data_IF_310883529996
#
_entry.id   IF_310883529996
#
_cell.length_a   1.000
_cell.length_b   1.000
_cell.length_c   1.000
_cell.angle_alpha   90.00
_cell.angle_beta   90.00
_cell.angle_gamma   90.00
#
_symmetry.space_group_name_H-M   'P 1'
#
loop_
_entity.id
_entity.type
_entity.pdbx_description
1 polymer ?
#
# COMPACT_ATOMS: atom_id res chain seq x y z
N UNK A 1 11.38 -6.30 -13.28
CA UNK A 1 10.72 -5.05 -13.13
C UNK A 1 10.60 -5.03 -11.46
N UNK A 2 11.63 -3.96 -11.02
CA UNK A 2 11.64 -4.06 -9.16
C UNK A 2 10.62 -3.33 -8.94
N UNK A 3 9.27 -3.83 -8.96
CA UNK A 3 7.59 -3.46 -8.24
C UNK A 3 8.07 -3.65 -6.88
N UNK A 4 7.14 -2.99 -6.07
CA UNK A 4 6.81 -3.06 -4.66
C UNK A 4 5.29 -3.36 -4.23
N UNK A 5 4.85 -3.95 -3.65
CA UNK A 5 3.77 -4.28 -3.89
C UNK A 5 3.42 -4.57 -2.21
N UNK A 6 2.28 -3.76 -1.47
CA UNK A 6 1.75 -3.75 0.41
C UNK A 6 0.52 -4.30 0.16
N UNK A 7 0.45 -5.44 0.83
CA UNK A 7 -0.24 -5.79 1.57
C UNK A 7 -0.52 -5.70 3.01
N UNK A 8 -1.15 -4.93 3.39
CA UNK A 8 -2.12 -4.00 4.57
C UNK A 8 -2.84 -4.17 4.56
N UNK A 9 -3.58 -5.00 6.25
CA UNK A 9 -4.88 -5.70 6.19
C UNK A 9 -5.68 -6.59 5.86
N UNK A 10 -4.66 -7.50 5.03
CA UNK A 10 -5.42 -8.27 3.74
C UNK A 10 -5.42 -9.33 4.06
N UNK A 11 -6.12 -10.58 3.95
CA UNK A 11 -6.57 -11.66 3.91
C UNK A 11 -6.84 -12.44 2.50
N UNK A 12 -5.52 -13.51 2.22
CA UNK A 12 -5.45 -14.15 1.24
C UNK A 12 -5.89 -15.73 1.55
N UNK A 13 -6.58 -16.03 1.16
CA UNK A 13 -7.10 -17.55 1.54
C UNK A 13 -7.67 -18.45 0.56
N UNK A 14 -7.69 -19.36 0.43
CA UNK A 14 -8.69 -20.42 -0.72
C UNK A 14 -7.74 -20.27 -1.92
N UNK A 15 -6.56 -20.06 -2.13
CA UNK A 15 -6.30 -20.53 -3.38
C UNK A 15 -5.35 -21.50 -3.85
N UNK A 16 -6.05 -22.47 -4.33
CA UNK A 16 -5.53 -24.23 -4.53
C UNK A 16 -4.08 -23.96 -5.92
N UNK A 17 -3.82 -22.65 -6.22
CA UNK A 17 -2.21 -22.88 -7.29
C UNK A 17 -1.53 -23.76 -7.27
N UNK A 18 -0.95 -23.89 -8.21
CA UNK A 18 0.34 -25.12 -7.94
C UNK A 18 1.79 -23.87 -7.41
N UNK A 19 1.25 -22.81 -7.70
CA UNK A 19 2.43 -21.67 -7.18
C UNK A 19 2.65 -21.20 -6.12
N UNK A 20 1.17 -21.11 -4.76
CA UNK A 20 1.49 -20.59 -3.85
C UNK A 20 0.17 -19.24 -3.85
N UNK A 21 0.09 -18.66 -3.05
CA UNK A 21 -1.05 -17.81 -2.80
C UNK A 21 -0.25 -16.36 -3.30
N UNK A 22 0.60 -16.06 -3.55
CA UNK A 22 1.19 -14.76 -3.58
C UNK A 22 2.59 -14.74 -4.75
N UNK A 23 2.72 -14.57 -5.50
CA UNK A 23 3.68 -14.34 -6.38
C UNK A 23 5.02 -13.42 -6.43
N UNK A 24 6.27 -13.67 -6.30
CA UNK A 24 7.50 -12.79 -6.01
C UNK A 24 7.88 -13.36 -7.39
N UNK A 25 8.37 -11.89 -8.65
CA UNK A 25 9.13 -12.22 -9.08
C UNK A 25 10.39 -11.08 -9.25
N UNK A 26 11.26 -11.65 -10.33
CA UNK A 26 12.51 -11.07 -10.24
C UNK A 26 12.78 -9.92 -9.75
N UNK A 27 13.49 -9.57 -9.04
CA UNK A 27 13.56 -8.16 -8.47
C UNK A 27 12.39 -7.30 -7.90
N UNK A 28 11.96 -8.41 -7.38
CA UNK A 28 9.95 -7.77 -6.64
C UNK A 28 10.51 -7.59 -5.25
N UNK A 29 9.39 -6.89 -4.79
CA UNK A 29 9.77 -6.70 -3.28
C UNK A 29 8.18 -6.51 -2.63
N UNK A 30 8.09 -7.72 -1.56
CA UNK A 30 6.29 -7.64 -0.89
C UNK A 30 6.69 -7.01 0.47
N UNK A 31 5.85 -5.98 0.54
CA UNK A 31 5.62 -6.07 2.41
C UNK A 31 4.37 -6.28 2.72
N UNK A 32 4.11 -7.14 3.59
CA UNK A 32 2.93 -7.98 4.45
C UNK A 32 3.09 -7.05 5.72
N UNK A 33 1.80 -6.34 5.70
CA UNK A 33 1.90 -5.94 7.45
C UNK A 33 0.23 -6.51 7.79
N UNK A 34 0.13 -6.80 9.13
CA UNK A 34 -1.06 -6.89 9.46
C UNK A 34 -2.34 -7.80 8.60
N UNK A 35 -1.76 -9.03 8.04
CA UNK A 35 -2.43 -9.48 7.38
C UNK A 35 -2.52 -11.31 7.70
N UNK A 36 -3.43 -11.83 6.79
CA UNK A 36 -3.89 -13.15 7.01
C UNK A 36 -3.42 -13.74 5.77
N UNK A 37 -2.56 -15.08 5.82
CA UNK A 37 -1.99 -15.70 4.54
C UNK A 37 -2.34 -16.94 5.11
N UNK A 38 -3.66 -17.52 5.01
CA UNK A 38 -3.76 -19.27 5.27
C UNK A 38 -5.09 -19.58 4.90
N UNK A 39 -5.35 -20.93 4.88
CA UNK A 39 -6.21 -21.78 3.81
C UNK A 39 -6.31 -21.57 2.47
N UNK A 40 -4.45 -21.64 1.79
CA UNK A 40 -3.90 -21.25 0.63
C UNK A 40 -3.95 -23.28 0.61
N UNK A 41 -3.43 -23.70 -0.75
CA UNK A 41 -2.62 -24.91 -0.69
C UNK A 41 -1.46 -24.62 -0.54
N UNK A 42 -0.85 -26.15 -0.45
CA UNK A 42 0.52 -26.58 -0.03
C UNK A 42 1.78 -25.33 0.50
N UNK A 43 1.85 -24.21 -0.39
CA UNK A 43 2.51 -23.03 -0.50
C UNK A 43 1.77 -22.01 -0.03
N UNK A 44 2.23 -20.88 0.38
CA UNK A 44 1.70 -19.19 0.81
C UNK A 44 2.47 -18.51 -0.50
N UNK A 45 3.68 -18.78 -1.06
CA UNK A 45 4.51 -17.86 -1.90
C UNK A 45 4.83 -18.44 -2.85
N UNK A 46 4.87 -18.01 -4.08
CA UNK A 46 5.51 -18.49 -5.26
C UNK A 46 6.30 -17.90 -5.58
N UNK A 47 8.06 -18.14 -5.70
CA UNK A 47 8.56 -17.64 -6.05
C UNK A 47 9.47 -18.07 -7.29
N UNK A 48 9.74 -17.39 -7.73
CA UNK A 48 10.79 -17.44 -9.12
C UNK A 48 12.22 -17.13 -9.10
N UNK A 49 12.94 -18.48 -10.08
CA UNK A 49 14.34 -17.68 -10.13
C UNK A 49 14.64 -17.06 -10.62
N UNK A 50 15.55 -15.75 -10.86
CA UNK A 50 15.84 -14.36 -11.55
C UNK A 50 17.98 -14.17 -11.64
N UNK A 51 17.91 -13.44 -12.15
CA UNK A 51 19.43 -13.09 -11.61
C UNK A 51 19.23 -11.61 -11.01
N UNK A 52 18.24 -10.87 -10.11
CA UNK A 52 17.61 -9.96 -9.13
C UNK A 52 17.31 -10.35 -8.23
N UNK A 53 17.86 -9.95 -6.82
CA UNK A 53 17.20 -10.17 -5.63
C UNK A 53 15.87 -9.73 -5.63
N UNK A 54 14.93 -10.44 -5.12
CA UNK A 54 13.76 -10.14 -4.14
C UNK A 54 13.39 -10.23 -3.26
N UNK A 55 12.59 -9.64 -2.35
CA UNK A 55 12.27 -9.54 -1.08
C UNK A 55 10.88 -9.82 -0.60
N UNK A 56 10.41 -10.49 0.94
CA UNK A 56 9.17 -10.32 1.39
C UNK A 56 9.55 -10.26 2.81
N UNK A 57 8.90 -9.36 3.14
CA UNK A 57 8.98 -8.36 4.43
C UNK A 57 7.96 -8.81 4.93
N UNK A 58 7.43 -9.31 5.94
CA UNK A 58 6.59 -9.85 7.01
C UNK A 58 6.70 -9.23 8.09
N UNK A 59 5.58 -8.25 8.88
CA UNK A 59 5.24 -7.76 10.18
C UNK A 59 3.75 -7.93 10.48
N UNK A 60 3.81 -8.15 11.87
CA UNK A 60 2.70 -8.07 12.85
C UNK A 60 1.21 -9.21 11.86
N UNK A 61 1.84 -10.24 11.24
CA UNK A 61 1.25 -11.06 10.29
C UNK A 61 0.65 -12.65 10.41
N UNK A 62 0.01 -13.39 10.36
CA UNK A 62 -0.57 -14.55 10.36
C UNK A 62 -0.04 -15.07 8.96
N UNK A 63 0.93 -15.94 8.87
CA UNK A 63 1.46 -16.78 7.58
C UNK A 63 1.05 -18.19 7.96
N UNK A 64 0.23 -18.80 7.45
CA UNK A 64 0.54 -20.45 7.53
C UNK A 64 2.20 -21.20 7.07
N UNK A 65 1.90 -21.69 8.33
CA UNK A 65 3.56 -22.42 8.07
C UNK A 65 4.53 -21.69 9.19
N UNK A 66 4.20 -20.55 9.26
CA UNK A 66 4.70 -19.22 10.18
C UNK A 66 6.23 -19.18 9.22
N UNK A 67 7.11 -19.38 10.17
CA UNK A 67 9.12 -19.28 9.23
C UNK A 67 9.45 -20.59 8.70
N UNK A 68 8.73 -21.47 8.90
CA UNK A 68 9.02 -22.61 8.10
C UNK A 68 9.66 -22.69 6.84
N UNK A 69 10.37 -22.51 5.77
CA UNK A 69 10.84 -22.35 4.80
C UNK A 69 10.21 -23.20 4.19
N UNK A 70 10.36 -24.48 4.43
CA UNK A 70 9.71 -25.64 3.49
C UNK A 70 8.24 -26.16 2.91
N UNK A 71 7.65 -25.02 4.07
CA UNK A 71 5.69 -24.68 3.77
C UNK A 71 5.38 -23.29 3.16
N UNK A 72 6.46 -22.71 3.33
CA UNK A 72 6.45 -21.15 2.84
C UNK A 72 5.83 -20.80 1.51
N UNK A 73 6.74 -21.61 0.68
CA UNK A 73 7.10 -21.39 -0.81
C UNK A 73 7.77 -22.62 -1.63
N UNK A 74 7.55 -22.51 -2.89
CA UNK A 74 8.08 -23.25 -4.11
C UNK A 74 8.70 -22.49 -4.67
N UNK A 75 10.32 -22.81 -4.55
CA UNK A 75 10.92 -22.77 -5.67
C UNK A 75 12.04 -23.73 -5.59
N UNK A 76 12.58 -23.76 -6.92
CA UNK A 76 13.52 -25.28 -7.32
C UNK A 76 14.82 -25.09 -6.75
N UNK A 77 15.45 -25.42 -5.52
CA UNK A 77 16.39 -25.64 -4.70
C UNK A 77 16.79 -23.99 -4.77
N UNK A 78 16.74 -24.05 -3.07
CA UNK A 78 17.46 -22.96 -2.49
C UNK A 78 19.50 -22.84 -2.66
N UNK A 79 20.15 -21.50 -3.04
CA UNK A 79 18.97 -19.82 -2.15
C UNK A 79 19.79 -19.12 -3.67
N UNK A 80 19.02 -18.70 -4.70
CA UNK A 80 19.24 -17.69 -5.72
C UNK A 80 17.81 -16.95 -5.93
N UNK A 81 17.39 -15.85 -5.01
CA UNK A 81 16.29 -15.19 -5.63
C UNK A 81 15.36 -14.62 -4.67
N UNK A 82 14.99 -14.75 -3.67
CA UNK A 82 13.47 -14.27 -2.65
C UNK A 82 14.48 -14.47 -1.37
N UNK A 83 14.70 -13.07 -0.73
CA UNK A 83 14.68 -12.96 0.78
C UNK A 83 13.47 -13.08 1.85
N UNK A 84 13.09 -13.69 2.32
CA UNK A 84 11.87 -13.82 3.47
C UNK A 84 12.30 -12.77 4.76
N UNK A 85 12.28 -11.15 5.10
CA UNK A 85 12.36 -11.12 5.80
C UNK A 85 11.51 -10.75 6.89
N UNK A 86 11.67 -11.25 8.04
CA UNK A 86 10.72 -12.00 9.34
C UNK A 86 11.26 -10.71 10.58
N UNK A 87 9.96 -9.21 10.34
CA UNK A 87 10.25 -8.00 11.70
C UNK A 87 9.28 -8.44 12.83
N UNK A 88 9.14 -7.37 12.94
CA UNK A 88 7.94 -7.62 14.56
C UNK A 88 6.83 -8.55 14.41
N UNK A 89 5.86 -8.75 15.42
CA UNK A 89 4.97 -9.11 15.88
C UNK A 89 4.63 -10.31 14.73
N UNK A 90 5.93 -11.56 14.78
CA UNK A 90 5.37 -12.91 14.17
C UNK A 90 5.46 -13.92 15.53
N UNK A 91 4.22 -14.28 15.31
CA UNK A 91 3.85 -15.39 16.68
C UNK A 91 4.29 -16.82 15.92
N UNK A 92 4.87 -17.77 17.07
CA UNK A 92 5.57 -18.62 16.43
C UNK A 92 4.79 -20.10 16.76
N UNK A 93 3.46 -19.55 17.60
CA UNK A 93 2.05 -20.09 18.07
C UNK A 93 1.33 -20.61 16.98
N UNK A 94 0.43 -21.65 16.53
CA UNK A 94 -0.86 -21.29 15.38
C UNK A 94 -1.83 -20.04 15.86
N UNK A 95 -2.16 -19.38 15.27
CA UNK A 95 -3.07 -18.25 15.40
C UNK A 95 -4.10 -18.98 16.45
N UNK A 96 -4.70 -19.81 16.61
CA UNK A 96 -5.89 -20.10 17.13
C UNK A 96 -7.28 -19.61 16.57
N UNK A 97 -7.54 -19.70 15.24
CA UNK A 97 -8.48 -19.05 14.86
C UNK A 97 -9.67 -19.91 15.12
N UNK A 98 -11.01 -19.29 15.14
CA UNK A 98 -12.40 -19.64 15.71
C UNK A 98 -13.10 -20.81 14.40
N UNK A 99 -12.16 -20.84 13.77
CA UNK A 99 -13.19 -21.46 12.63
C UNK A 99 -14.64 -21.57 11.94
N UNK A 100 -15.08 -22.31 11.74
CA UNK A 100 -16.28 -22.75 11.24
C UNK A 100 -16.50 -23.54 10.45
N UNK A 101 -17.91 -23.67 10.11
CA UNK A 101 -18.44 -24.94 8.70
C UNK A 101 -18.20 -24.66 7.42
N UNK A 102 -17.56 -23.60 7.26
CA UNK A 102 -16.97 -22.35 5.51
C UNK A 102 -15.90 -21.95 6.05
N UNK A 103 -14.51 -22.86 5.33
CA UNK A 103 -13.03 -22.37 5.29
C UNK A 103 -13.05 -21.61 4.29
N UNK A 104 -14.32 -21.15 3.35
CA UNK A 104 -14.39 -20.12 2.63
C UNK A 104 -14.66 -18.61 2.94
N UNK A 105 -14.75 -18.55 4.28
CA UNK A 105 -15.77 -17.48 4.64
C UNK A 105 -14.47 -16.78 5.52
N UNK A 106 -13.92 -15.45 5.20
CA UNK A 106 -13.12 -14.40 5.53
C UNK A 106 -13.07 -14.55 7.01
N UNK A 107 -14.24 -14.75 7.82
CA UNK A 107 -14.63 -14.88 9.25
C UNK A 107 -14.23 -15.82 9.58
N UNK A 108 -13.52 -16.83 9.11
CA UNK A 108 -13.66 -18.01 9.63
C UNK A 108 -11.82 -18.20 10.47
N UNK A 109 -11.29 -16.81 9.98
CA UNK A 109 -10.13 -16.48 10.30
C UNK A 109 -10.12 -15.30 11.43
N UNK A 110 -10.58 -15.07 12.12
CA UNK A 110 -11.13 -14.19 13.29
C UNK A 110 -10.62 -14.91 14.48
N UNK A 111 -9.72 -14.62 15.35
CA UNK A 111 -9.01 -15.23 16.30
C UNK A 111 -10.30 -15.91 17.85
N UNK A 112 -9.96 -17.12 18.28
CA UNK A 112 -10.49 -17.46 19.25
C UNK A 112 -9.94 -16.79 20.50
N UNK A 113 -10.90 -17.20 21.61
CA UNK A 113 -10.18 -16.53 23.03
C UNK A 113 -9.21 -17.70 23.41
N UNK A 114 -8.54 -18.65 23.10
CA UNK A 114 -7.27 -19.13 23.37
C UNK A 114 -6.09 -18.48 22.54
N UNK A 115 -6.18 -17.42 21.65
CA UNK A 115 -5.42 -17.29 20.55
C UNK A 115 -4.06 -16.60 21.45
N UNK A 116 -2.99 -16.82 21.01
CA UNK A 116 -2.22 -16.19 21.74
C UNK A 116 -1.31 -15.24 20.84
N UNK A 117 -2.32 -14.42 19.66
CA UNK A 117 -2.21 -13.59 18.96
C UNK A 117 -3.02 -12.31 19.32
N UNK A 118 -3.97 -12.67 20.75
CA UNK A 118 -4.30 -11.20 21.29
C UNK A 118 -3.68 -10.48 21.79
N UNK A 119 -4.00 -9.00 21.46
CA UNK A 119 -2.96 -7.99 22.17
C UNK A 119 -1.22 -8.26 21.97
N UNK A 120 -0.81 -8.64 20.71
CA UNK A 120 0.39 -9.31 20.94
C UNK A 120 1.22 -8.89 19.99
N UNK A 121 0.59 -7.59 18.96
CA UNK A 121 0.72 -6.34 18.42
C UNK A 121 1.19 -4.72 18.70
N UNK A 122 0.96 -4.28 18.21
CA UNK A 122 1.74 -2.55 18.37
C UNK A 122 0.39 -1.95 19.54
N UNK A 123 0.88 -1.15 20.32
CA UNK A 123 0.06 -0.14 21.35
C UNK A 123 -1.13 0.92 19.87
N UNK A 124 -0.46 1.03 18.60
CA UNK A 124 -1.14 2.43 18.35
C UNK A 124 -1.01 1.91 16.50
N UNK A 125 -1.62 2.48 15.32
CA UNK A 125 -1.89 1.74 14.30
C UNK A 125 -0.51 2.81 13.39
N UNK A 126 0.76 3.39 14.01
CA UNK A 126 1.83 3.78 13.72
C UNK A 126 2.63 2.92 12.68
N UNK A 127 2.86 3.03 11.23
CA UNK A 127 3.76 2.95 10.78
C UNK A 127 2.86 1.60 10.46
N UNK A 128 1.86 1.29 10.43
CA UNK A 128 1.38 -0.19 10.04
C UNK A 128 0.17 0.32 8.68
N UNK A 129 -0.01 1.54 8.39
CA UNK A 129 -1.45 1.94 7.36
C UNK A 129 -2.27 1.27 7.85
N UNK A 130 -2.95 1.32 9.10
CA UNK A 130 -4.22 0.48 9.43
C UNK A 130 -4.80 1.78 9.61
N UNK A 131 -6.52 1.69 9.48
CA UNK A 131 -7.16 2.18 10.13
C UNK A 131 -7.86 1.81 11.40
N UNK A 132 -8.27 3.05 11.94
CA UNK A 132 -9.10 2.78 13.53
C UNK A 132 -9.73 1.69 13.69
N UNK A 133 -10.48 1.35 12.52
CA UNK A 133 -11.22 0.53 12.68
C UNK A 133 -10.70 -0.99 11.57
N UNK A 134 -11.26 -2.37 12.13
CA UNK A 134 -10.25 -3.48 11.85
C UNK A 134 -11.18 -4.05 10.51
N UNK A 135 -11.40 -5.24 9.61
CA UNK A 135 -12.00 -5.33 8.89
C UNK A 135 -13.76 -5.98 8.81
N UNK A 136 -14.33 -6.26 10.67
CA UNK A 136 -15.58 -5.88 10.83
C UNK A 136 -16.27 -4.31 11.36
N UNK A 137 -15.12 -3.31 11.09
CA UNK A 137 -15.44 -2.11 11.59
C UNK A 137 -15.56 -2.42 13.28
N UNK A 138 -14.76 -3.48 13.90
CA UNK A 138 -14.47 -2.92 15.37
C UNK A 138 -13.29 -2.04 15.74
N UNK A 139 -13.26 -1.17 16.87
CA UNK A 139 -12.48 -0.59 17.28
C UNK A 139 -10.75 -1.53 16.73
N UNK A 140 -9.52 -0.99 16.38
CA UNK A 140 -8.71 -1.23 16.33
C UNK A 140 -7.45 -1.21 17.39
N UNK A 141 -7.82 -0.49 18.40
CA UNK A 141 -7.00 -0.45 19.78
C UNK A 141 -7.83 -0.76 21.00
N UNK A 142 -8.02 -2.23 21.43
CA UNK A 142 -8.45 -2.80 21.97
C UNK A 142 -7.73 -3.60 23.29
N UNK A 143 -8.51 -3.42 24.05
CA UNK A 143 -7.69 -4.57 25.41
C UNK A 143 -8.65 -5.87 25.10
N UNK A 144 -8.10 -6.58 24.61
CA UNK A 144 -9.03 -8.07 24.10
C UNK A 144 -8.87 -9.00 25.19
N UNK A 145 -7.88 -9.28 26.08
CA UNK A 145 -7.95 -9.86 27.14
C UNK A 145 -8.38 -9.33 28.58
N UNK A 146 -8.35 -7.96 28.66
CA UNK A 146 -9.47 -7.22 29.70
C UNK A 146 -8.25 -7.28 31.05
N UNK A 147 -6.72 -7.13 30.59
CA UNK A 147 -5.91 -6.83 31.84
C UNK A 147 -5.58 -5.11 31.54
N UNK A 148 -6.23 -4.52 31.36
CA UNK A 148 -6.16 -2.81 31.07
C UNK A 148 -5.33 -2.13 30.01
N UNK A 149 -4.34 -2.68 29.12
CA UNK A 149 -4.16 -2.46 28.06
C UNK A 149 -4.48 -2.58 26.78
N UNK A 150 -4.45 -1.83 25.99
CA UNK A 150 -5.05 -1.72 24.47
C UNK A 150 -4.01 -1.74 23.79
N UNK A 151 -3.84 -3.24 23.15
CA UNK A 151 -2.89 -3.89 21.87
C UNK A 151 -3.79 -4.16 20.99
N UNK A 152 -2.86 -3.65 19.64
CA UNK A 152 -3.70 -4.32 18.07
C UNK A 152 -3.35 -5.85 18.21
N UNK A 153 -4.17 -6.58 18.09
CA UNK A 153 -3.97 -7.99 17.53
C UNK A 153 -2.97 -7.92 16.10
N UNK A 154 -2.63 -9.67 16.38
CA UNK A 154 -2.06 -10.23 15.38
C UNK A 154 -2.71 -10.54 14.24
N UNK A 155 -2.94 -9.97 12.83
CA UNK A 155 -3.82 -10.14 11.99
C UNK A 155 -4.84 -8.98 11.63
N UNK A 156 -5.76 -9.51 10.98
CA UNK A 156 -6.54 -8.52 10.24
C UNK A 156 -8.04 -7.95 11.10
N UNK A 157 -8.37 -9.15 12.17
CA UNK A 157 -9.40 -8.64 13.28
C UNK A 157 -9.61 -8.59 14.60
N UNK A 158 -9.76 -7.78 15.27
CA UNK A 158 -9.53 -7.49 17.01
C UNK A 158 -10.52 -8.07 17.33
N UNK A 159 -10.06 -9.26 18.68
CA UNK A 159 -11.03 -10.38 19.21
C UNK A 159 -11.68 -9.51 20.79
N UNK A 160 -12.79 -9.47 20.37
CA UNK A 160 -13.83 -8.92 21.24
C UNK A 160 -13.96 -7.76 21.54
N UNK A 161 -13.76 -6.97 20.30
CA UNK A 161 -13.95 -5.62 19.89
C UNK A 161 -15.04 -4.95 20.40
N UNK A 162 -15.56 -3.70 20.13
CA UNK A 162 -16.73 -3.55 19.92
C UNK A 162 -16.89 -2.62 18.37
N UNK A 163 -18.09 -2.46 18.13
CA UNK A 163 -18.07 -1.58 16.64
C UNK A 163 -17.83 -0.25 16.98
N UNK A 164 -16.99 0.07 15.68
CA UNK A 164 -16.67 1.50 15.39
C UNK A 164 -17.61 2.24 15.26
N UNK A 165 -18.21 3.16 16.22
CA UNK A 165 -19.40 4.23 16.30
C UNK A 165 -18.53 5.49 16.01
N UNK A 166 -17.62 5.74 15.85
CA UNK A 166 -16.98 6.93 15.34
C UNK A 166 -17.34 7.86 14.17
N UNK A 167 -17.88 9.29 14.44
CA UNK A 167 -18.39 9.80 13.31
C UNK A 167 -17.70 10.29 12.08
N UNK A 168 -16.28 9.98 12.72
CA UNK A 168 -15.48 10.07 11.16
C UNK A 168 -15.75 8.98 10.52
N UNK A 169 -16.23 8.95 9.52
CA UNK A 169 -16.72 8.16 8.13
C UNK A 169 -15.02 7.39 7.79
N UNK A 170 -14.88 6.63 7.32
CA UNK A 170 -13.64 6.18 6.68
C UNK A 170 -13.07 7.12 5.91
N UNK A 171 -11.69 8.24 5.91
CA UNK A 171 -10.94 8.57 5.10
C UNK A 171 -10.19 7.32 5.13
N UNK A 172 -10.21 6.05 4.49
CA UNK A 172 -8.58 5.43 3.92
C UNK A 172 -7.66 6.71 3.20
N UNK A 173 -6.74 6.21 4.38
CA UNK A 173 -5.46 7.04 4.10
C UNK A 173 -4.53 6.18 3.06
N UNK A 174 -5.43 6.33 1.51
CA UNK A 174 -4.18 6.45 0.40
C UNK A 174 -3.65 7.54 0.47
N UNK A 175 -1.82 7.74 0.16
CA UNK A 175 -1.62 9.52 -0.20
C UNK A 175 -2.29 9.80 -1.62
N UNK A 176 -3.70 10.00 -1.54
CA UNK A 176 -4.04 10.39 -2.87
C UNK A 176 -4.17 11.74 -3.53
N UNK A 177 -3.36 12.22 -2.42
CA UNK A 177 -2.37 14.21 -3.00
C UNK A 177 -0.92 14.07 -3.15
N UNK A 178 -0.43 14.39 -4.31
CA UNK A 178 1.34 14.84 -4.44
C UNK A 178 0.77 16.58 -4.20
N UNK A 179 1.16 17.06 -2.73
CA UNK A 179 1.35 18.53 -2.56
C UNK A 179 2.02 19.12 -3.99
N UNK A 180 1.19 20.08 -4.67
CA UNK A 180 1.90 20.49 -5.26
C UNK A 180 1.09 22.16 -5.36
N UNK A 181 1.41 23.33 -6.26
CA UNK A 181 1.02 24.50 -6.01
C UNK A 181 1.95 25.15 -7.37
N UNK A 182 1.15 25.73 -8.24
CA UNK A 182 1.37 26.57 -9.13
C UNK A 182 1.45 28.16 -8.90
N UNK A 183 2.65 28.89 -8.66
CA UNK A 183 3.24 30.52 -8.78
C UNK A 183 3.75 30.83 -9.56
N UNK A 184 3.36 32.27 -10.32
CA UNK A 184 2.15 33.00 -9.90
C UNK A 184 0.91 32.07 -10.42
N UNK A 185 -0.81 33.06 -10.26
CA UNK A 185 -1.56 32.05 -10.10
C UNK A 185 -2.62 33.00 -10.29
N UNK A 186 -3.55 33.78 -11.18
CA UNK A 186 -3.02 33.39 -12.18
C UNK A 186 -2.02 34.00 -12.65
N UNK A 187 -1.25 33.52 -13.70
CA UNK A 187 -0.22 34.76 -14.93
C UNK A 187 -0.19 34.49 -15.92
N UNK A 188 0.80 35.48 -16.36
CA UNK A 188 0.75 36.20 -17.97
C UNK A 188 1.70 35.39 -18.85
N UNK A 189 3.31 35.03 -18.54
CA UNK A 189 3.48 34.85 -19.31
C UNK A 189 4.21 33.06 -18.79
N UNK A 190 4.68 33.11 -17.76
CA UNK A 190 4.77 31.67 -17.17
C UNK A 190 4.28 31.36 -15.89
N UNK A 191 4.39 30.33 -15.45
CA UNK A 191 3.93 29.55 -14.13
C UNK A 191 4.74 28.59 -13.38
N UNK A 192 5.22 28.46 -12.51
CA UNK A 192 6.26 27.81 -11.87
C UNK A 192 5.53 26.25 -11.06
N UNK A 193 5.35 24.75 -11.22
CA UNK A 193 4.90 24.46 -10.72
C UNK A 193 5.64 23.51 -9.74
N UNK A 194 5.38 23.78 -8.22
CA UNK A 194 6.41 23.21 -7.43
C UNK A 194 5.38 21.55 -6.64
N UNK A 195 6.13 21.40 -6.36
CA UNK A 195 5.52 19.78 -5.58
C UNK A 195 6.92 19.29 -4.99
N UNK A 196 6.21 18.35 -3.94
CA UNK A 196 6.85 17.66 -3.20
C UNK A 196 7.01 15.78 -2.86
N UNK A 197 8.24 15.15 -3.00
CA UNK A 197 8.03 13.39 -3.52
C UNK A 197 8.82 13.42 -2.55
N UNK A 198 7.27 12.38 -1.70
CA UNK A 198 8.28 11.63 -0.44
C UNK A 198 9.09 10.49 -0.92
N UNK A 199 10.10 9.90 -0.08
CA UNK A 199 10.98 8.60 -0.35
C UNK A 199 9.57 7.77 -0.96
N UNK A 200 8.64 7.24 -0.91
CA UNK A 200 8.01 5.98 -1.15
C UNK A 200 7.60 6.45 -2.97
N UNK A 201 7.75 7.27 -3.07
CA UNK A 201 7.01 8.10 -4.63
C UNK A 201 8.13 8.59 -5.45
N UNK A 202 9.07 7.78 -5.83
CA UNK A 202 10.43 8.75 -6.21
C UNK A 202 10.47 8.16 -7.84
N UNK A 203 9.66 7.39 -7.98
CA UNK A 203 9.79 6.39 -9.81
C UNK A 203 8.60 7.06 -10.67
N UNK A 204 8.91 7.33 -12.30
CA UNK A 204 8.13 7.58 -13.17
C UNK A 204 7.57 9.13 -13.11
N UNK A 205 7.63 10.06 -12.76
CA UNK A 205 7.00 11.27 -12.62
C UNK A 205 7.17 11.79 -13.75
N UNK A 206 5.48 12.05 -13.94
CA UNK A 206 4.76 12.61 -15.38
C UNK A 206 4.33 14.45 -15.23
N UNK A 207 4.40 15.15 -15.37
CA UNK A 207 3.69 16.46 -15.41
C UNK A 207 3.17 16.81 -16.82
N UNK A 208 2.01 17.19 -17.08
CA UNK A 208 1.16 17.45 -18.07
C UNK A 208 0.30 18.26 -17.91
N UNK A 209 0.10 19.37 -18.95
CA UNK A 209 -1.15 19.77 -18.65
C UNK A 209 -2.43 19.85 -19.84
N UNK A 210 -3.28 19.80 -19.43
CA UNK A 210 -4.57 19.72 -20.09
C UNK A 210 -5.04 20.82 -20.48
N UNK A 211 -6.46 20.92 -21.08
CA UNK A 211 -7.56 22.48 -21.65
C UNK A 211 -8.60 21.52 -20.62
N UNK A 212 -9.71 22.64 -20.76
CA UNK A 212 -11.02 22.43 -20.11
C UNK A 212 -11.90 21.34 -21.21
N UNK A 213 -11.30 20.77 -21.86
CA UNK A 213 -11.93 19.73 -22.60
C UNK A 213 -11.41 18.47 -22.05
N UNK A 214 -10.21 18.35 -21.24
CA UNK A 214 -9.57 17.61 -21.42
C UNK A 214 -8.30 16.82 -22.05
N UNK A 215 -8.31 17.72 -22.98
CA UNK A 215 -7.25 17.50 -24.60
C UNK A 215 -6.07 17.90 -23.74
N UNK A 216 -4.97 16.93 -23.96
CA UNK A 216 -3.75 17.24 -23.69
C UNK A 216 -2.95 18.46 -24.51
N UNK A 217 -2.36 19.34 -23.77
CA UNK A 217 -1.69 20.45 -24.40
C UNK A 217 -0.36 20.37 -24.72
N UNK A 218 0.60 19.80 -23.04
CA UNK A 218 1.58 19.93 -22.97
C UNK A 218 2.32 18.56 -22.26
N UNK A 219 3.26 18.04 -22.59
CA UNK A 219 4.32 17.23 -21.32
C UNK A 219 5.06 18.25 -21.02
N UNK A 220 5.59 18.13 -19.31
CA UNK A 220 6.04 19.54 -19.11
C UNK A 220 7.96 18.28 -18.75
N UNK A 221 7.50 17.24 -18.02
CA UNK A 221 8.08 16.28 -16.74
C UNK A 221 7.80 14.95 -17.14
N UNK A 222 8.76 14.01 -17.64
CA UNK A 222 8.61 12.27 -17.59
C UNK A 222 9.75 12.00 -18.02
N UNK A 223 10.19 11.95 -16.02
CA UNK A 223 11.41 11.51 -16.01
C UNK A 223 11.40 10.64 -14.78
N UNK A 224 12.26 10.18 -13.67
CA UNK A 224 12.72 9.69 -12.77
C UNK A 224 13.32 11.16 -11.45
N UNK A 225 12.48 11.23 -10.27
CA UNK A 225 13.17 12.55 -9.61
C UNK A 225 13.97 11.81 -8.29
N UNK A 226 14.32 12.18 -7.51
CA UNK A 226 14.39 11.96 -6.14
C UNK A 226 13.73 12.42 -5.50
N UNK A 227 13.78 11.88 -4.11
CA UNK A 227 12.99 12.29 -3.00
C UNK A 227 13.22 14.07 -2.82
N UNK A 228 12.16 15.02 -2.79
CA UNK A 228 12.34 15.79 -2.09
C UNK A 228 11.46 17.18 -2.93
N UNK A 229 11.87 18.37 -2.59
CA UNK A 229 11.02 19.41 -3.71
C UNK A 229 11.53 19.61 -5.09
N UNK A 230 10.63 19.82 -5.77
CA UNK A 230 10.97 19.83 -7.24
C UNK A 230 10.31 21.24 -7.75
N UNK A 231 10.68 21.34 -8.91
CA UNK A 231 9.55 22.57 -9.72
C UNK A 231 9.71 22.28 -10.85
N UNK A 232 8.81 22.61 -11.83
CA UNK A 232 8.84 22.95 -13.29
C UNK A 232 7.98 23.92 -13.93
N UNK A 233 8.79 24.63 -14.84
CA UNK A 233 8.12 25.84 -15.56
C UNK A 233 7.17 25.77 -16.97
N UNK A 234 5.63 26.29 -16.63
CA UNK A 234 5.37 26.04 -17.74
C UNK A 234 5.16 27.63 -18.53
N UNK A 235 5.41 27.84 -19.33
CA UNK A 235 5.69 29.29 -20.30
C UNK A 235 4.06 29.37 -21.54
N UNK A 236 3.07 28.53 -20.94
CA UNK A 236 1.75 28.90 -21.97
C UNK A 236 2.18 28.35 -23.62
N UNK A 237 2.97 27.09 -23.43
CA UNK A 237 2.81 26.80 -24.83
C UNK A 237 2.33 25.32 -24.63
N UNK A 238 2.26 24.64 -26.68
CA UNK A 238 1.85 23.19 -26.22
C UNK A 238 3.00 22.62 -26.62
N UNK A 239 2.88 21.39 -26.90
CA UNK A 239 3.64 20.45 -27.41
C UNK A 239 4.72 21.04 -28.74
N UNK A 240 3.92 21.13 -29.45
CA UNK A 240 4.27 21.96 -30.44
C UNK A 240 5.70 23.36 -30.34
N UNK A 241 5.66 24.03 -28.77
CA UNK A 241 5.84 25.21 -28.81
C UNK A 241 4.92 26.14 -29.63
N UNK A 242 3.98 26.13 -29.77
CA UNK A 242 3.02 27.52 -30.18
C UNK A 242 1.96 27.48 -28.98
N UNK A 243 1.93 29.27 -28.73
CA UNK A 243 1.28 29.74 -27.37
C UNK A 243 -0.58 29.26 -27.85
N UNK A 244 -0.52 29.23 -26.53
CA UNK A 244 -1.73 28.54 -26.11
C UNK A 244 -3.19 30.10 -25.79
N UNK A 245 -4.10 29.83 -25.81
CA UNK A 245 -5.18 30.79 -25.82
C UNK A 245 -4.98 31.31 -24.26
N UNK A 246 -5.49 32.47 -23.51
CA UNK A 246 -6.01 33.06 -22.33
C UNK A 246 -6.98 31.88 -22.09
N UNK A 247 -7.30 31.19 -20.40
CA UNK A 247 -7.96 30.16 -19.98
C UNK A 247 -8.14 29.91 -18.91
N UNK A 248 -8.47 28.72 -18.25
CA UNK A 248 -8.31 27.27 -17.48
C UNK A 248 -7.63 26.15 -17.90
N UNK A 249 -6.88 25.83 -17.57
CA UNK A 249 -5.82 25.11 -17.85
C UNK A 249 -6.29 24.06 -16.31
N UNK A 250 -5.48 22.80 -16.66
CA UNK A 250 -5.44 21.85 -15.86
C UNK A 250 -4.16 21.10 -15.75
N UNK A 251 -3.06 21.29 -14.65
CA UNK A 251 -1.87 20.46 -14.34
C UNK A 251 -1.84 19.36 -13.64
N UNK A 252 -1.46 17.96 -13.83
CA UNK A 252 -1.89 17.15 -13.74
C UNK A 252 -0.36 16.10 -13.04
N UNK A 253 0.20 16.11 -12.38
CA UNK A 253 1.09 15.29 -11.59
C UNK A 253 0.75 13.60 -11.64
N UNK A 254 1.35 12.70 -12.11
CA UNK A 254 1.36 11.05 -12.08
C UNK A 254 2.79 10.83 -11.65
N UNK A 255 2.80 9.63 -10.28
CA UNK A 255 3.73 9.24 -9.49
C UNK A 255 3.14 7.84 -9.52
N UNK A 256 3.72 6.78 -10.30
CA UNK A 256 3.23 5.60 -10.04
C UNK A 256 1.62 5.50 -10.16
N UNK A 257 0.67 4.77 -9.45
CA UNK A 257 -0.31 4.90 -9.35
C UNK A 257 -1.20 6.41 -9.02
N UNK A 258 -0.49 7.10 -8.02
CA UNK A 258 -1.09 8.05 -7.53
C UNK A 258 -1.05 9.77 -8.20
N UNK A 259 -2.53 10.43 -8.70
CA UNK A 259 -2.35 10.85 -9.10
C UNK A 259 -2.87 12.40 -8.55
N UNK A 260 -2.50 13.86 -8.92
CA UNK A 260 -3.13 14.85 -8.57
C UNK A 260 -3.39 16.08 -9.58
N UNK A 261 -4.30 16.21 -9.70
CA UNK A 261 -4.83 17.25 -10.67
C UNK A 261 -5.18 18.86 -9.98
N UNK A 262 -4.52 19.98 -10.36
CA UNK A 262 -5.27 21.14 -10.12
C UNK A 262 -5.23 22.11 -11.13
N UNK A 263 -6.09 23.52 -11.03
CA UNK A 263 -6.17 24.38 -11.89
C UNK A 263 -5.36 25.72 -12.09
N UNK A 264 -4.77 26.01 -12.92
CA UNK A 264 -4.28 27.43 -13.13
C UNK A 264 -5.17 28.43 -14.34
N UNK A 265 -5.24 29.62 -14.19
CA UNK A 265 -5.59 30.55 -15.29
C UNK A 265 -4.37 31.12 -15.24
N UNK A 266 -4.57 31.15 -16.72
CA UNK A 266 -3.55 31.39 -17.89
C UNK A 266 -3.93 32.61 -18.34
N UNK A 267 -3.79 34.36 -18.33
CA UNK A 267 -4.10 35.53 -18.85
C UNK A 267 -3.43 36.00 -19.63
N UNK A 268 -3.01 35.75 -20.54
CA UNK A 268 -2.69 36.38 -21.96
C UNK A 268 -3.44 37.22 -23.21
#
# INVERSE_FOLDING_TARGET
>A
NNENVDFFNNIVFDNSSNGGAIAVGEGGTINIKNSIIYGNGNYQFQTHRGNEPSYVNIEHSLIQGGTNPSVLHIAGTEPYGVEFNWGEGIIASPPDFIGGEDEYDPLYYQLSEFSSCIDAGTPDTTGLFLPPWDLLYNYRVWDGNDDGTAIIDIGCYEYGADEYTGIDEPEIIVPTEIEMSNYPNPFNSSTTISFELSTKNAKNTKIEIYNVKGQKVKTLLNEHLANGKHSVIWFGLNDDNIPVNSGIYFYKIKVGNIKTVKRMLFLK
#
